data_IF_505663612466
#
_entry.id   IF_505663612466
#
_cell.length_a   1.000
_cell.length_b   1.000
_cell.length_c   1.000
_cell.angle_alpha   90.00
_cell.angle_beta   90.00
_cell.angle_gamma   90.00
#
_symmetry.space_group_name_H-M   'P 1'
#
loop_
_entity.id
_entity.type
_entity.pdbx_description
1 polymer ?
#
# COMPACT_ATOMS: atom_id res chain seq x y z
N UNK A 1 1.53 26.33 -22.98
CA UNK A 1 0.80 25.19 -22.49
C UNK A 1 0.92 24.95 -21.24
N UNK A 2 -0.05 25.97 -20.39
CA UNK A 2 -0.70 25.80 -18.85
C UNK A 2 -1.08 24.44 -18.29
N UNK A 3 -0.68 23.96 -18.00
CA UNK A 3 -0.33 22.76 -17.25
C UNK A 3 -1.40 22.70 -16.74
N UNK A 4 -2.72 22.46 -16.77
CA UNK A 4 -4.11 22.78 -15.92
C UNK A 4 -3.70 20.82 -15.01
N UNK A 5 -2.81 21.11 -13.84
CA UNK A 5 -2.49 20.07 -13.38
C UNK A 5 -4.16 19.93 -12.21
N UNK A 6 -4.63 18.97 -12.45
CA UNK A 6 -5.86 18.86 -11.86
C UNK A 6 -5.30 18.72 -10.42
N UNK A 7 -6.11 19.98 -9.36
CA UNK A 7 -5.67 20.03 -8.50
C UNK A 7 -6.74 19.18 -6.71
N UNK A 8 -6.06 18.30 -6.85
CA UNK A 8 -6.86 16.75 -5.94
C UNK A 8 -7.59 17.34 -4.31
N UNK A 9 -8.59 17.95 -4.56
CA UNK A 9 -9.46 17.55 -3.90
C UNK A 9 -9.79 18.17 -2.37
N UNK A 10 -10.01 19.33 -1.75
CA UNK A 10 -10.18 19.48 -0.65
C UNK A 10 -11.58 19.46 0.11
N UNK A 11 -12.01 18.90 -1.39
CA UNK A 11 -13.56 18.85 -1.43
C UNK A 11 -13.86 16.92 -0.92
N UNK A 12 -12.87 15.92 -1.28
CA UNK A 12 -12.79 14.64 -0.95
C UNK A 12 -12.05 14.44 0.67
N UNK A 13 -11.28 15.34 0.85
CA UNK A 13 -10.75 15.30 2.07
C UNK A 13 -12.05 15.39 3.16
N UNK A 14 -12.68 16.96 2.91
CA UNK A 14 -13.74 16.83 3.51
C UNK A 14 -15.28 15.97 4.28
N UNK A 15 -14.89 15.49 2.77
CA UNK A 15 -15.94 14.12 2.37
C UNK A 15 -15.42 13.36 3.07
N UNK A 16 -14.43 13.06 2.96
CA UNK A 16 -13.56 11.93 4.03
C UNK A 16 -13.77 11.77 5.65
N UNK A 17 -13.08 12.80 5.98
CA UNK A 17 -13.84 13.05 7.63
C UNK A 17 -15.47 13.05 7.31
N UNK A 18 -16.24 13.44 7.18
CA UNK A 18 -17.49 13.48 7.06
C UNK A 18 -18.33 12.39 7.37
N UNK A 19 -17.69 11.32 6.59
CA UNK A 19 -18.08 10.42 6.29
C UNK A 19 -17.12 8.75 6.86
N UNK A 20 -16.20 9.44 7.37
CA UNK A 20 -15.63 8.37 8.64
C UNK A 20 -16.56 8.58 9.96
N UNK A 21 -16.74 9.85 10.21
CA UNK A 21 -17.91 10.11 11.10
C UNK A 21 -18.77 9.57 11.39
N UNK A 22 -19.48 9.91 10.09
CA UNK A 22 -20.87 9.04 9.89
C UNK A 22 -20.83 7.22 9.81
N UNK A 23 -19.62 6.60 9.45
CA UNK A 23 -19.80 5.50 9.17
C UNK A 23 -19.17 4.80 10.17
N UNK A 24 -18.54 5.45 11.19
CA UNK A 24 -17.27 4.79 12.47
C UNK A 24 -17.89 5.41 13.88
N UNK A 25 -18.70 6.02 14.29
CA UNK A 25 -19.46 6.61 14.67
C UNK A 25 -19.45 5.37 16.38
N UNK A 26 -19.81 4.59 16.02
CA UNK A 26 -20.36 3.11 16.65
C UNK A 26 -18.71 2.80 17.37
N UNK A 27 -17.33 2.62 16.77
CA UNK A 27 -16.63 2.85 17.60
C UNK A 27 -16.04 4.07 18.94
N UNK A 28 -16.77 5.16 18.83
CA UNK A 28 -16.88 6.21 20.04
C UNK A 28 -18.16 5.69 20.70
N UNK A 29 -19.58 5.85 20.24
CA UNK A 29 -20.76 5.51 20.60
C UNK A 29 -20.50 3.93 21.96
N UNK A 30 -21.00 3.08 20.97
CA UNK A 30 -21.30 1.71 21.32
C UNK A 30 -19.71 1.06 21.36
N UNK A 31 -18.33 1.59 22.19
CA UNK A 31 -17.16 0.95 22.27
C UNK A 31 -16.62 1.28 22.66
N UNK A 32 -16.59 2.79 22.87
CA UNK A 32 -16.02 3.89 23.94
C UNK A 32 -14.88 4.11 23.60
N UNK A 33 -14.08 4.33 22.39
CA UNK A 33 -13.08 4.72 21.91
C UNK A 33 -13.21 6.02 21.59
N UNK A 34 -11.84 7.08 21.90
CA UNK A 34 -11.68 8.46 22.29
C UNK A 34 -11.50 8.66 20.55
N UNK A 35 -12.22 9.81 20.30
CA UNK A 35 -11.66 10.09 18.80
C UNK A 35 -10.52 11.36 18.64
N UNK A 36 -9.79 11.02 18.09
CA UNK A 36 -8.53 12.17 17.61
C UNK A 36 -8.30 11.90 16.06
N UNK A 37 -8.30 13.30 15.54
CA UNK A 37 -7.83 13.65 13.91
C UNK A 37 -6.53 14.34 13.42
N UNK A 38 -6.01 13.71 12.79
CA UNK A 38 -4.77 14.29 12.26
C UNK A 38 -4.64 14.13 10.76
N UNK A 39 -3.65 15.27 10.22
CA UNK A 39 -3.61 15.14 8.71
C UNK A 39 -2.43 15.94 8.71
N UNK A 40 -1.65 14.47 7.83
CA UNK A 40 0.12 14.18 7.48
C UNK A 40 0.03 15.27 6.15
N UNK A 41 0.99 16.04 6.28
CA UNK A 41 1.76 16.49 4.65
C UNK A 41 2.68 15.37 4.74
N UNK A 42 2.75 14.22 3.69
CA UNK A 42 3.66 13.52 3.37
C UNK A 42 5.38 13.87 2.73
N UNK A 43 5.00 14.96 1.84
CA UNK A 43 5.65 15.91 0.50
C UNK A 43 6.80 16.70 1.59
N UNK A 44 6.45 17.01 2.86
CA UNK A 44 7.54 17.78 3.72
C UNK A 44 8.16 17.46 4.83
N UNK A 45 8.12 16.09 5.25
CA UNK A 45 8.44 15.26 6.47
C UNK A 45 8.22 15.26 7.60
N UNK A 46 6.83 15.08 7.36
CA UNK A 46 5.62 14.60 8.47
C UNK A 46 4.95 15.72 9.33
N UNK A 47 5.03 16.53 8.24
CA UNK A 47 4.34 17.53 8.94
C UNK A 47 2.86 18.07 9.43
N UNK A 48 2.27 18.21 10.76
CA UNK A 48 1.01 17.63 10.86
C UNK A 48 0.12 19.09 10.57
N UNK A 49 -1.26 19.03 9.88
CA UNK A 49 -1.68 20.30 10.32
C UNK A 49 -3.28 19.73 10.10
N UNK A 50 -3.52 20.86 11.21
CA UNK A 50 -5.21 21.15 11.41
C UNK A 50 -5.80 21.46 10.18
N UNK A 51 -7.30 21.06 10.14
CA UNK A 51 -8.16 20.93 9.15
C UNK A 51 -7.95 22.36 8.82
N UNK A 52 -8.12 23.41 9.83
CA UNK A 52 -8.47 24.63 9.19
C UNK A 52 -6.89 25.42 8.54
N UNK A 53 -5.97 24.76 8.43
CA UNK A 53 -4.53 25.06 8.15
C UNK A 53 -3.76 24.35 6.89
N UNK A 54 -4.74 23.13 6.59
CA UNK A 54 -4.41 22.42 5.41
C UNK A 54 -4.18 23.23 3.85
N UNK A 55 -2.62 23.35 3.83
CA UNK A 55 -2.24 23.89 2.29
C UNK A 55 -3.22 23.63 0.80
N UNK A 56 -3.65 24.28 0.38
CA UNK A 56 -3.94 24.11 -1.12
C UNK A 56 -3.17 23.53 -1.92
N UNK A 57 -1.99 22.73 -1.98
CA UNK A 57 -0.57 22.74 -3.06
C UNK A 57 -0.25 22.03 -2.51
N UNK A 58 -0.80 20.54 -1.81
CA UNK A 58 -0.14 19.23 -1.35
C UNK A 58 -0.56 18.28 -2.01
N UNK A 59 0.58 17.85 -2.75
CA UNK A 59 0.72 16.73 -4.21
C UNK A 59 0.61 15.35 -3.49
N UNK A 60 1.53 15.24 -2.16
CA UNK A 60 1.02 13.99 -1.63
C UNK A 60 0.31 14.21 0.00
N UNK A 61 -0.59 13.62 0.22
CA UNK A 61 -1.26 14.17 1.62
C UNK A 61 -1.98 12.44 1.96
N UNK A 62 -1.92 12.38 3.50
CA UNK A 62 -2.58 11.62 4.06
C UNK A 62 -3.44 12.19 5.22
N UNK A 63 -4.24 12.21 4.69
CA UNK A 63 -5.81 12.49 5.92
C UNK A 63 -5.64 11.46 6.67
N UNK A 64 -6.18 11.48 8.21
CA UNK A 64 -6.65 10.68 9.14
C UNK A 64 -7.29 10.71 10.20
N UNK A 65 -8.10 9.87 10.46
CA UNK A 65 -8.80 9.89 11.29
C UNK A 65 -8.58 8.49 12.44
N UNK A 66 -8.24 8.68 13.78
CA UNK A 66 -7.77 7.81 14.58
C UNK A 66 -8.75 7.23 16.07
N UNK A 67 -9.20 6.33 16.16
CA UNK A 67 -10.22 6.86 17.57
C UNK A 67 -8.93 5.12 18.40
N UNK A 68 -8.61 5.81 19.44
CA UNK A 68 -7.80 4.95 20.50
C UNK A 68 -9.03 4.34 22.03
N UNK A 69 -8.78 3.34 22.32
CA UNK A 69 -8.98 2.38 23.01
C UNK A 69 -7.87 1.94 24.06
N UNK A 70 -7.57 2.59 25.21
CA UNK A 70 -6.31 1.72 26.28
C UNK A 70 -5.68 0.48 25.48
N UNK A 71 -4.68 0.79 25.27
CA UNK A 71 -3.79 0.37 24.64
C UNK A 71 -3.97 -0.58 23.27
N UNK A 72 -5.09 -0.24 22.50
CA UNK A 72 -6.08 -0.45 21.07
C UNK A 72 -6.20 0.77 20.31
N UNK A 73 -5.78 0.38 18.65
CA UNK A 73 -7.12 1.93 18.09
C UNK A 73 -6.72 1.32 16.71
N UNK A 74 -7.75 2.26 16.04
CA UNK A 74 -8.18 2.31 14.48
C UNK A 74 -7.79 3.65 13.66
N UNK A 75 -6.84 3.66 13.07
CA UNK A 75 -6.54 4.52 12.05
C UNK A 75 -7.31 4.25 10.59
N UNK A 76 -8.22 5.27 10.92
CA UNK A 76 -8.76 5.52 9.05
C UNK A 76 -8.13 6.31 8.38
N UNK A 77 -7.39 5.99 7.45
CA UNK A 77 -6.66 7.35 6.50
C UNK A 77 -7.01 7.27 4.85
N UNK A 78 -7.17 8.34 4.12
CA UNK A 78 -6.97 8.30 3.18
C UNK A 78 -6.29 9.27 2.91
N UNK A 79 -5.48 8.71 1.40
CA UNK A 79 -4.78 9.28 1.00
C UNK A 79 -2.77 9.32 0.73
N UNK A 80 -2.70 9.19 -0.48
CA UNK A 80 -0.81 8.57 -1.06
C UNK A 80 -1.24 9.00 -2.43
N UNK A 81 -0.04 8.78 -3.07
CA UNK A 81 -0.01 8.78 -4.17
C UNK A 81 -1.29 7.87 -5.59
N UNK A 82 -1.41 6.96 -4.55
CA UNK A 82 -2.97 6.09 -5.00
C UNK A 82 -4.50 6.39 -4.61
N UNK A 83 -4.57 7.54 -3.70
CA UNK A 83 -5.97 8.26 -3.44
C UNK A 83 -6.47 6.59 -2.49
N UNK A 84 -5.94 5.76 -1.90
CA UNK A 84 -6.34 4.29 -1.53
C UNK A 84 -7.60 4.89 0.26
N UNK A 85 -8.26 4.08 0.69
CA UNK A 85 -8.53 4.35 2.13
C UNK A 85 -7.82 2.99 2.44
N UNK A 86 -7.56 3.09 3.88
CA UNK A 86 -6.69 2.60 4.48
C UNK A 86 -7.08 2.17 6.11
N UNK A 87 -7.22 1.04 7.21
CA UNK A 87 -7.79 1.02 8.16
C UNK A 87 -6.38 0.02 8.64
N UNK A 88 -5.74 0.64 10.18
CA UNK A 88 -4.83 0.37 10.66
C UNK A 88 -5.25 0.35 12.09
N UNK A 89 -5.59 -1.04 12.22
CA UNK A 89 -5.60 -1.50 13.95
C UNK A 89 -4.37 -1.69 14.48
N UNK A 90 -4.21 -0.90 15.78
CA UNK A 90 -2.96 -1.05 16.81
C UNK A 90 -3.32 -1.68 17.87
N UNK A 91 -2.31 -2.38 18.19
CA UNK A 91 -2.22 -3.32 19.41
C UNK A 91 -1.15 -3.32 20.65
N UNK A 92 -1.20 -2.80 21.48
CA UNK A 92 -0.12 -2.14 22.40
C UNK A 92 1.00 -1.61 21.40
N UNK A 93 2.07 -2.42 20.49
CA UNK A 93 3.18 -1.69 19.75
C UNK A 93 3.06 -2.28 18.43
N UNK A 94 2.48 -3.06 18.40
CA UNK A 94 1.90 -4.00 16.78
C UNK A 94 0.91 -3.23 16.29
N UNK A 95 1.17 -3.15 14.77
CA UNK A 95 0.29 -2.48 13.83
C UNK A 95 0.23 -3.37 12.59
N UNK A 96 -1.53 -3.65 12.30
CA UNK A 96 -1.91 -4.27 11.62
C UNK A 96 -2.97 -3.79 10.84
N UNK A 97 -2.68 -4.19 9.15
CA UNK A 97 -3.62 -3.28 8.21
C UNK A 97 -5.17 -4.33 8.27
N UNK A 98 -6.37 -3.92 8.24
CA UNK A 98 -7.32 -4.06 8.54
C UNK A 98 -7.65 -5.99 7.67
N UNK A 99 -7.21 -5.59 6.36
CA UNK A 99 -7.10 -6.89 5.51
C UNK A 99 -6.23 -8.06 6.14
N UNK A 100 -5.62 -7.75 6.31
CA UNK A 100 -4.13 -8.87 7.01
C UNK A 100 -5.12 -9.49 7.91
N UNK A 101 -5.98 -8.57 9.15
CA UNK A 101 -6.70 -9.48 9.77
C UNK A 101 -7.27 -10.11 9.34
N UNK A 102 -8.25 -9.61 8.29
CA UNK A 102 -9.38 -10.25 7.57
C UNK A 102 -9.15 -11.37 7.19
N UNK A 103 -7.97 -11.71 6.21
CA UNK A 103 -7.24 -12.50 5.49
C UNK A 103 -7.11 -13.82 6.60
N UNK A 104 -6.58 -13.27 7.94
CA UNK A 104 -6.26 -14.13 9.04
C UNK A 104 -7.21 -15.20 9.59
N UNK A 105 -8.47 -14.04 9.73
CA UNK A 105 -9.61 -14.76 9.95
C UNK A 105 -10.03 -15.82 8.89
N UNK A 106 -9.87 -15.99 7.68
CA UNK A 106 -10.57 -16.42 6.26
C UNK A 106 -11.65 -15.57 6.11
N UNK A 107 -12.15 -14.25 6.42
CA UNK A 107 -12.72 -13.52 5.62
C UNK A 107 -13.28 -12.87 4.55
N UNK A 108 -13.40 -12.73 3.69
CA UNK A 108 -13.10 -12.73 1.64
C UNK A 108 -13.11 -11.40 1.82
N UNK A 109 -12.22 -10.38 1.13
CA UNK A 109 -11.58 -9.39 0.60
C UNK A 109 -12.56 -8.51 -0.12
N UNK A 110 -13.80 -9.25 -0.80
CA UNK A 110 -14.98 -8.45 -1.49
C UNK A 110 -15.62 -7.30 -0.45
N UNK A 111 -15.81 -7.28 0.54
CA UNK A 111 -15.94 -6.34 1.23
C UNK A 111 -14.87 -5.15 1.76
N UNK A 112 -14.00 -5.63 1.76
CA UNK A 112 -12.82 -4.49 2.66
C UNK A 112 -11.71 -3.95 1.35
N UNK A 113 -12.02 -4.17 0.13
CA UNK A 113 -11.16 -3.76 -0.52
C UNK A 113 -10.27 -1.66 -0.58
N UNK A 114 -9.67 -1.52 -0.01
CA UNK A 114 -9.22 0.14 0.05
C UNK A 114 -7.88 -0.05 -1.43
N UNK A 115 -7.86 -1.17 -2.06
CA UNK A 115 -7.15 -1.15 -2.84
C UNK A 115 -7.25 -0.18 -4.60
N UNK A 116 -8.33 0.36 -4.40
CA UNK A 116 -9.51 0.67 -5.48
C UNK A 116 -8.65 2.27 -5.15
N UNK A 117 -8.34 3.14 -6.41
CA UNK A 117 -8.61 4.55 -6.26
C UNK A 117 -9.59 4.91 -6.29
N UNK A 118 -9.81 5.79 -5.25
CA UNK A 118 -10.64 6.92 -4.69
C UNK A 118 -11.03 8.40 -5.08
N UNK A 119 -11.61 8.36 -6.03
CA UNK A 119 -11.37 9.80 -6.97
C UNK A 119 -12.68 10.70 -6.53
N UNK A 120 -13.88 9.48 -6.26
CA UNK A 120 -15.04 10.59 -6.09
C UNK A 120 -15.61 10.30 -4.94
N UNK A 121 -16.66 11.19 -4.33
CA UNK A 121 -17.23 11.39 -3.05
C UNK A 121 -18.20 10.51 -2.89
N UNK A 122 -18.90 9.68 -4.25
CA UNK A 122 -20.19 8.82 -3.69
C UNK A 122 -19.54 7.53 -3.75
N UNK A 123 -18.09 7.14 -4.39
CA UNK A 123 -17.74 6.03 -4.39
C UNK A 123 -16.55 5.48 -2.70
N UNK A 124 -16.23 6.66 -2.56
CA UNK A 124 -15.66 7.05 -1.39
C UNK A 124 -16.55 6.58 0.08
N UNK A 125 -18.22 7.23 -0.34
CA UNK A 125 -18.96 6.70 0.67
C UNK A 125 -19.00 5.14 0.86
N UNK A 126 -19.48 4.61 -0.68
CA UNK A 126 -19.43 3.08 -0.79
C UNK A 126 -18.32 2.62 -0.06
N UNK A 127 -17.10 2.77 -0.32
CA UNK A 127 -16.40 1.97 0.93
C UNK A 127 -16.05 2.01 2.12
N UNK A 128 -16.00 3.09 2.25
CA UNK A 128 -15.97 3.37 3.99
C UNK A 128 -17.26 2.86 4.85
N UNK A 129 -18.59 2.81 4.34
CA UNK A 129 -19.75 2.31 4.58
C UNK A 129 -19.49 -0.01 4.80
N UNK A 130 -19.02 -0.13 3.09
CA UNK A 130 -18.61 -1.51 3.26
C UNK A 130 -17.68 -1.72 4.29
N UNK A 131 -16.92 -0.72 4.21
CA UNK A 131 -15.75 -1.00 5.29
C UNK A 131 -16.15 -0.88 7.00
N UNK A 132 -17.15 0.10 7.18
CA UNK A 132 -17.62 0.11 8.25
C UNK A 132 -18.59 -1.28 9.15
N UNK A 133 -19.34 -1.45 7.96
CA UNK A 133 -20.07 -2.60 8.22
C UNK A 133 -19.62 -3.72 8.26
N UNK A 134 -18.30 -4.33 7.45
CA UNK A 134 -17.35 -5.30 7.93
C UNK A 134 -16.64 -4.86 9.21
N UNK A 135 -16.42 -4.01 9.37
CA UNK A 135 -15.51 -3.95 11.14
C UNK A 135 -16.91 -4.07 11.75
N UNK A 136 -17.75 -3.37 12.00
CA UNK A 136 -18.47 -3.31 13.10
C UNK A 136 -19.21 -5.50 12.99
N UNK A 137 -19.83 -5.83 11.64
CA UNK A 137 -19.81 -7.25 12.11
C UNK A 137 -18.58 -8.30 12.40
N UNK A 138 -17.20 -8.08 12.47
CA UNK A 138 -16.60 -8.65 13.23
C UNK A 138 -15.65 -8.40 14.47
N UNK A 139 -15.86 -7.27 14.92
CA UNK A 139 -15.11 -6.02 15.57
C UNK A 139 -14.93 -7.10 16.92
N UNK A 140 -16.38 -7.87 17.61
CA UNK A 140 -15.76 -8.62 18.92
C UNK A 140 -14.74 -9.61 18.52
N UNK A 141 -14.22 -10.18 17.17
CA UNK A 141 -13.77 -11.30 16.68
C UNK A 141 -11.95 -10.23 16.55
N UNK A 142 -11.92 -9.37 16.23
CA UNK A 142 -10.91 -8.71 16.02
C UNK A 142 -10.50 -7.65 17.27
N UNK A 143 -11.04 -7.46 18.22
CA UNK A 143 -10.53 -6.56 19.38
C UNK A 143 -9.42 -7.88 20.52
N UNK A 144 -9.99 -9.04 20.80
CA UNK A 144 -9.75 -10.12 21.44
C UNK A 144 -8.73 -11.08 20.28
N UNK A 145 -8.58 -10.49 19.13
CA UNK A 145 -7.53 -10.68 18.52
C UNK A 145 -6.30 -12.36 19.31
N UNK A 146 -6.70 -13.30 18.53
CA UNK A 146 -5.42 -14.66 18.96
C UNK A 146 -4.29 -14.39 18.74
N UNK A 147 -3.02 -14.80 19.29
CA UNK A 147 -1.65 -15.13 19.34
C UNK A 147 -1.88 -16.10 17.74
N UNK A 148 -2.97 -16.83 17.68
CA UNK A 148 -3.14 -17.89 16.65
C UNK A 148 -3.18 -17.06 15.57
N UNK A 149 -4.11 -16.09 15.30
CA UNK A 149 -4.05 -14.80 14.33
C UNK A 149 -2.96 -14.37 13.96
N UNK A 150 -2.37 -13.78 15.06
CA UNK A 150 -1.62 -13.00 14.72
C UNK A 150 0.04 -13.53 13.91
N UNK A 151 0.07 -15.22 14.47
CA UNK A 151 1.16 -15.54 13.56
C UNK A 151 0.74 -15.80 12.13
N UNK A 152 -0.82 -16.04 11.79
CA UNK A 152 -1.45 -16.14 10.10
C UNK A 152 -1.10 -15.03 9.80
N UNK A 153 -1.16 -13.61 10.45
CA UNK A 153 -0.73 -12.54 9.96
C UNK A 153 0.69 -12.44 9.56
N UNK A 154 1.54 -12.45 9.76
CA UNK A 154 3.02 -12.54 10.55
C UNK A 154 3.25 -13.16 9.01
N UNK A 155 3.00 -14.89 9.13
CA UNK A 155 3.28 -15.52 7.92
C UNK A 155 2.75 -14.82 6.24
N UNK A 156 1.83 -14.38 6.31
CA UNK A 156 0.90 -14.05 5.31
C UNK A 156 2.12 -12.89 4.65
N UNK A 157 2.34 -12.02 5.27
CA UNK A 157 3.33 -10.97 5.21
C UNK A 157 4.74 -11.21 4.74
N UNK A 158 5.11 -12.00 5.53
CA UNK A 158 6.48 -12.70 4.98
C UNK A 158 6.39 -13.29 3.25
N UNK A 159 5.08 -14.20 3.14
CA UNK A 159 4.55 -15.10 1.79
C UNK A 159 5.05 -13.70 0.71
N UNK A 160 3.84 -12.45 1.29
CA UNK A 160 3.82 -11.58 0.49
C UNK A 160 5.59 -10.64 0.08
N UNK A 161 5.84 -10.43 0.79
CA UNK A 161 7.52 -9.71 1.08
C UNK A 161 8.34 -10.46 -0.17
N UNK A 162 8.38 -12.02 -0.03
CA UNK A 162 9.04 -12.75 -0.33
C UNK A 162 8.48 -12.94 -2.28
N UNK A 163 7.25 -12.94 -2.68
CA UNK A 163 6.22 -12.82 -3.68
C UNK A 163 6.92 -11.37 -4.54
N UNK A 164 7.01 -10.06 -3.60
CA UNK A 164 7.32 -9.10 -3.97
C UNK A 164 8.67 -8.88 -4.98
N UNK A 165 9.76 -9.52 -3.19
CA UNK A 165 11.56 -9.46 -4.01
C UNK A 165 11.46 -10.49 -4.85
N UNK A 166 10.10 -11.45 -5.43
CA UNK A 166 10.71 -12.98 -6.32
C UNK A 166 10.61 -12.02 -7.91
N UNK A 167 8.83 -11.25 -7.82
CA UNK A 167 8.53 -10.53 -8.69
C UNK A 167 10.01 -9.07 -9.17
N UNK A 168 10.38 -8.61 -8.66
CA UNK A 168 11.19 -7.48 -8.08
C UNK A 168 12.41 -7.90 -9.09
N UNK A 169 13.46 -9.40 -8.29
CA UNK A 169 14.13 -9.61 -9.07
C UNK A 169 14.09 -10.23 -10.64
N UNK A 170 13.04 -11.25 -11.11
CA UNK A 170 12.65 -11.00 -12.45
C UNK A 170 12.54 -9.87 -13.10
N UNK A 171 11.80 -8.67 -12.74
CA UNK A 171 11.94 -7.89 -13.37
C UNK A 171 13.50 -7.21 -13.68
N UNK A 172 13.90 -6.97 -12.88
CA UNK A 172 15.89 -6.23 -12.99
C UNK A 172 16.29 -7.75 -14.09
N UNK A 173 15.98 -8.87 -14.30
CA UNK A 173 17.01 -9.86 -15.00
C UNK A 173 15.87 -9.71 -16.17
N UNK A 174 14.80 -9.14 -16.26
CA UNK A 174 14.39 -9.00 -17.71
C UNK A 174 14.62 -8.01 -18.02
N UNK A 175 15.10 -7.00 -17.76
CA UNK A 175 14.99 -5.44 -18.16
C UNK A 175 16.67 -5.80 -18.48
N UNK A 176 17.80 -6.25 -17.71
CA UNK A 176 18.96 -6.63 -18.37
C UNK A 176 19.14 -7.47 -19.38
N UNK A 177 18.38 -8.28 -19.71
CA UNK A 177 18.50 -8.97 -20.86
C UNK A 177 17.99 -8.41 -21.91
N UNK A 178 16.85 -7.43 -21.69
CA UNK A 178 16.77 -6.41 -22.95
C UNK A 178 17.66 -5.53 -23.38
N UNK A 179 18.07 -4.78 -22.08
CA UNK A 179 19.42 -4.19 -22.09
C UNK A 179 20.67 -4.76 -22.97
N UNK A 180 20.70 -6.20 -22.43
CA UNK A 180 21.99 -7.22 -23.14
C UNK A 180 21.83 -7.07 -25.07
N UNK A 181 20.18 -7.71 -24.98
CA UNK A 181 19.98 -7.62 -26.18
C UNK A 181 20.23 -6.35 -27.11
N UNK A 182 19.89 -5.31 -26.56
CA UNK A 182 20.24 -4.00 -27.60
C UNK A 182 21.65 -3.89 -27.42
N UNK A 183 22.39 -3.83 -26.55
CA UNK A 183 24.11 -3.81 -26.55
C UNK A 183 24.27 -4.65 -27.80
N UNK A 184 23.90 -6.05 -27.82
CA UNK A 184 23.88 -7.40 -28.27
C UNK A 184 24.53 -6.96 -29.80
N UNK A 185 22.59 -6.39 -30.55
CA UNK A 185 22.52 -5.55 -31.91
C UNK A 185 23.81 -4.71 -32.02
N UNK A 186 24.26 -3.96 -31.28
CA UNK A 186 25.34 -3.00 -31.25
C UNK A 186 26.37 -3.64 -31.45
N UNK A 187 26.84 -4.64 -31.81
CA UNK A 187 28.31 -5.62 -31.54
C UNK A 187 28.92 -5.10 -30.36
N UNK A 188 28.54 -4.65 -29.38
CA UNK A 188 29.22 -4.39 -27.52
C UNK A 188 28.87 -5.43 -26.78
N UNK A 189 30.11 -6.20 -27.18
CA UNK A 189 29.50 -7.80 -26.40
C UNK A 189 30.79 -7.49 -25.10
N UNK A 190 31.18 -6.41 -24.86
CA UNK A 190 32.33 -6.25 -23.55
C UNK A 190 30.89 -5.83 -22.64
N UNK A 191 29.61 -5.07 -22.92
CA UNK A 191 28.72 -4.64 -22.73
C UNK A 191 27.75 -5.71 -21.88
N UNK A 192 27.55 -6.28 -23.18
CA UNK A 192 26.40 -7.75 -23.05
C UNK A 192 27.02 -8.55 -21.82
N UNK A 193 28.37 -8.69 -22.13
CA UNK A 193 28.76 -9.58 -20.95
C UNK A 193 28.82 -9.03 -19.43
N UNK A 194 29.00 -7.97 -19.19
CA UNK A 194 28.88 -7.00 -17.91
C UNK A 194 27.49 -7.06 -17.55
N UNK A 195 26.68 -6.97 -18.08
CA UNK A 195 25.03 -7.37 -17.86
C UNK A 195 24.75 -8.13 -17.52
N UNK A 196 25.08 -9.47 -18.53
CA UNK A 196 24.38 -10.53 -18.35
C UNK A 196 25.07 -11.68 -17.29
N UNK A 197 26.66 -11.38 -16.79
CA UNK A 197 27.38 -12.44 -15.77
C UNK A 197 26.39 -11.96 -14.52
N UNK A 198 25.72 -10.65 -14.18
CA UNK A 198 25.82 -10.67 -12.41
C UNK A 198 24.38 -11.48 -12.05
N UNK A 199 23.83 -12.54 -13.27
CA UNK A 199 22.67 -13.29 -13.32
C UNK A 199 22.67 -14.39 -13.84
N UNK A 200 24.41 -14.87 -14.47
CA UNK A 200 24.68 -16.00 -15.06
C UNK A 200 23.90 -17.47 -14.48
N UNK A 201 23.56 -17.68 -13.18
CA UNK A 201 22.98 -18.58 -12.64
C UNK A 201 21.33 -18.64 -12.57
N UNK A 202 20.73 -17.39 -13.08
CA UNK A 202 19.28 -17.27 -13.07
C UNK A 202 19.11 -16.95 -14.27
N UNK A 203 19.93 -16.94 -15.49
CA UNK A 203 19.75 -16.86 -17.11
C UNK A 203 19.03 -17.94 -17.58
N UNK A 204 18.34 -18.23 -18.64
CA UNK A 204 17.28 -18.96 -19.40
C UNK A 204 18.27 -19.67 -20.88
N UNK A 205 18.29 -20.95 -21.04
CA UNK A 205 19.30 -21.07 -22.44
C UNK A 205 19.79 -20.39 -22.86
N UNK A 206 19.26 -20.11 -23.51
CA UNK A 206 19.53 -18.77 -24.93
C UNK A 206 19.73 -17.50 -24.38
N UNK A 207 19.25 -16.86 -23.07
CA UNK A 207 20.77 -15.78 -22.71
C UNK A 207 22.12 -16.31 -22.61
N UNK A 208 22.46 -18.00 -21.69
CA UNK A 208 23.09 -18.55 -21.27
C UNK A 208 24.26 -18.59 -22.82
N UNK A 209 23.60 -19.36 -23.92
CA UNK A 209 24.23 -19.25 -25.35
C UNK A 209 24.72 -17.97 -25.74
N UNK A 210 23.88 -16.61 -25.73
CA UNK A 210 24.37 -15.34 -26.04
C UNK A 210 25.37 -14.73 -24.91
N UNK A 211 25.48 -15.21 -23.70
CA UNK A 211 26.45 -14.67 -22.99
C UNK A 211 27.94 -15.39 -23.55
N UNK A 212 27.90 -16.77 -23.37
CA UNK A 212 28.64 -17.59 -23.68
C UNK A 212 29.42 -17.18 -25.25
N UNK A 213 28.67 -16.81 -26.12
CA UNK A 213 29.31 -16.44 -27.70
C UNK A 213 30.06 -15.17 -27.19
N UNK A 214 29.28 -13.97 -26.64
CA UNK A 214 29.94 -12.66 -26.58
C UNK A 214 30.99 -12.55 -25.97
N UNK A 215 31.47 -13.85 -24.83
CA UNK A 215 32.78 -14.15 -24.13
C UNK A 215 33.76 -14.38 -24.33
N UNK A 216 33.32 -15.25 -25.96
CA UNK A 216 34.26 -15.78 -27.15
C UNK A 216 34.88 -14.56 -28.28
N UNK A 217 33.92 -13.76 -28.30
CA UNK A 217 34.34 -12.43 -29.19
C UNK A 217 35.12 -11.11 -28.19
N UNK A 218 35.26 -11.85 -27.23
CA UNK A 218 36.16 -10.88 -26.64
C UNK A 218 37.50 -11.29 -26.35
N UNK A 219 37.48 -12.33 -26.46
CA UNK A 219 39.03 -13.56 -26.34
C UNK A 219 39.22 -13.39 -27.84
#
# INVERSE_FOLDING_TARGET
>A
MEDKRYDPFPELVEYFYSAVEKNFLFLSIDLGFQEGERIIDVGKGNSTYDKATFPQNIWIFSASKKYELKGESFEISYGDRESFIQIIYEKGKTKYALWQIYEAMGIERTVISGSQFVLNTAFMEKILSDIALGLKKNISNILPISKNTEKIIQANVERIQLEWKLKEESREIETAIEQAANAFREKNYFKVVAILSKYEGKLRPAQQMKLAYCRKHLH
#
